data_IF_078326069792
#
_entry.id   IF_078326069792
#
_cell.length_a   1.000
_cell.length_b   1.000
_cell.length_c   1.000
_cell.angle_alpha   90.00
_cell.angle_beta   90.00
_cell.angle_gamma   90.00
#
_symmetry.space_group_name_H-M   'P 1'
#
loop_
_entity.id
_entity.type
_entity.pdbx_description
1 polymer ?
#
# COMPACT_ATOMS: atom_id res chain seq x y z
N UNK A 1 -13.49 -27.36 2.68
CA UNK A 1 -12.13 -28.55 2.91
C UNK A 1 -10.98 -27.37 2.81
N UNK A 2 -10.70 -27.18 4.09
CA UNK A 2 -9.50 -26.04 4.39
C UNK A 2 -8.00 -26.92 3.62
N UNK A 3 -7.07 -25.78 3.00
CA UNK A 3 -5.98 -26.12 3.10
C UNK A 3 -5.43 -24.18 3.45
N UNK A 4 -5.47 -24.20 4.27
CA UNK A 4 -4.96 -22.90 5.04
C UNK A 4 -3.89 -23.03 6.05
N UNK A 5 -2.67 -22.96 5.78
CA UNK A 5 -1.91 -23.27 6.77
C UNK A 5 -0.60 -24.48 6.65
N UNK A 6 0.34 -23.68 6.33
CA UNK A 6 1.75 -23.92 7.23
C UNK A 6 2.70 -23.18 6.77
N UNK A 7 3.15 -22.08 7.36
CA UNK A 7 4.45 -21.89 7.39
C UNK A 7 4.51 -21.99 9.14
N UNK A 8 5.92 -22.26 9.01
CA UNK A 8 6.52 -23.13 11.22
C UNK A 8 8.25 -22.29 10.65
N UNK A 9 7.96 -21.30 11.72
CA UNK A 9 9.35 -21.26 13.08
C UNK A 9 10.38 -20.99 12.19
N UNK A 10 11.13 -19.78 12.82
CA UNK A 10 12.56 -19.88 13.24
C UNK A 10 12.40 -19.25 14.51
N UNK A 11 12.39 -19.86 15.80
CA UNK A 11 12.69 -19.61 16.60
C UNK A 11 14.33 -19.47 16.75
N UNK A 12 15.21 -18.37 17.65
CA UNK A 12 16.01 -18.10 17.97
C UNK A 12 16.37 -17.07 19.30
N UNK A 13 17.24 -18.25 20.27
CA UNK A 13 16.63 -17.69 21.70
C UNK A 13 18.05 -16.83 21.65
N UNK A 14 17.94 -15.89 22.07
CA UNK A 14 18.67 -14.99 23.41
C UNK A 14 17.91 -13.98 24.18
N UNK A 15 17.59 -13.81 25.40
CA UNK A 15 18.85 -14.33 26.59
C UNK A 15 18.09 -13.18 27.87
N UNK A 16 18.46 -14.25 28.99
CA UNK A 16 18.02 -13.79 29.91
C UNK A 16 19.38 -13.10 30.82
N UNK A 17 19.15 -11.27 30.59
CA UNK A 17 19.94 -10.59 31.61
C UNK A 17 19.03 -9.58 32.27
N UNK A 18 18.77 -9.96 33.73
CA UNK A 18 18.06 -8.95 34.19
C UNK A 18 18.84 -7.99 34.80
N UNK A 19 18.45 -6.80 34.92
CA UNK A 19 19.25 -5.74 35.92
C UNK A 19 17.90 -5.63 36.76
N UNK A 20 18.09 -5.75 37.64
CA UNK A 20 17.17 -5.22 39.11
C UNK A 20 17.89 -3.88 39.61
N UNK A 21 17.06 -2.93 39.28
CA UNK A 21 17.30 -1.93 39.97
C UNK A 21 16.36 -0.59 40.95
N UNK A 22 16.67 -1.30 41.77
CA UNK A 22 16.30 -0.61 43.19
C UNK A 22 16.82 0.44 43.57
N UNK A 23 15.88 1.73 43.34
CA UNK A 23 16.40 2.43 43.96
C UNK A 23 15.76 3.40 44.69
N UNK A 24 15.15 3.55 46.62
CA UNK A 24 14.29 4.31 46.66
C UNK A 24 14.60 5.64 47.58
N UNK A 25 13.90 6.75 47.35
CA UNK A 25 13.93 7.92 48.17
C UNK A 25 14.91 8.77 48.41
N UNK A 26 14.59 10.36 48.57
CA UNK A 26 13.58 11.19 48.93
C UNK A 26 13.78 12.94 48.20
N UNK A 27 12.57 12.99 47.37
CA UNK A 27 11.97 14.79 48.12
C UNK A 27 13.10 15.87 47.96
N UNK A 28 12.63 17.07 46.94
CA UNK A 28 13.09 17.95 46.73
C UNK A 28 12.92 19.13 45.55
N UNK A 29 11.52 19.97 45.58
CA UNK A 29 11.87 20.87 44.84
C UNK A 29 11.98 21.24 43.44
N UNK A 30 11.06 21.33 42.71
CA UNK A 30 10.98 22.48 41.75
C UNK A 30 9.83 21.64 40.19
N UNK A 31 8.98 22.73 39.91
CA UNK A 31 7.75 22.43 38.63
C UNK A 31 8.58 22.59 37.69
N UNK A 32 9.29 21.76 37.06
CA UNK A 32 9.60 21.98 35.41
C UNK A 32 9.07 20.77 34.97
N UNK A 33 8.65 21.10 33.53
CA UNK A 33 7.91 20.59 32.53
C UNK A 33 8.30 18.96 31.99
N UNK A 34 7.66 17.72 33.42
CA UNK A 34 7.87 16.48 32.81
C UNK A 34 7.56 16.60 30.75
N UNK A 35 7.91 16.40 29.73
CA UNK A 35 7.48 16.58 28.65
C UNK A 35 8.01 15.03 28.70
N UNK A 36 6.85 13.88 28.86
CA UNK A 36 6.61 12.57 28.79
C UNK A 36 6.89 12.67 26.83
N UNK A 37 8.23 11.90 27.08
CA UNK A 37 9.09 11.38 25.72
C UNK A 37 7.85 10.67 25.06
N UNK A 38 7.00 10.37 24.13
CA UNK A 38 6.36 9.27 23.92
C UNK A 38 6.88 8.65 23.47
N UNK A 39 7.43 7.63 24.14
CA UNK A 39 8.31 6.16 23.65
C UNK A 39 7.19 5.66 22.47
N UNK A 40 7.63 6.06 20.94
CA UNK A 40 7.32 5.10 19.95
C UNK A 40 7.46 3.99 19.82
N UNK A 41 6.38 2.69 19.68
CA UNK A 41 6.83 1.58 19.92
C UNK A 41 7.20 1.59 18.70
N UNK A 42 8.37 0.76 18.82
CA UNK A 42 9.07 0.00 17.06
C UNK A 42 8.18 -1.44 16.92
N UNK A 43 6.93 -1.41 17.06
CA UNK A 43 6.84 -3.22 16.44
C UNK A 43 6.00 -2.48 15.50
N UNK A 44 7.07 -3.42 14.05
CA UNK A 44 6.20 -3.27 12.71
C UNK A 44 4.69 -3.56 12.42
N UNK A 45 3.95 -2.85 12.95
CA UNK A 45 2.46 -2.80 12.66
C UNK A 45 2.22 -2.76 10.81
N UNK A 46 1.56 -4.04 10.68
CA UNK A 46 1.35 -3.46 9.25
C UNK A 46 0.05 -2.59 9.04
N UNK A 47 -0.46 -1.58 10.01
CA UNK A 47 -1.56 -1.02 9.83
C UNK A 47 -1.05 0.27 9.44
N UNK A 48 -1.93 0.96 8.39
CA UNK A 48 -1.19 2.80 8.56
C UNK A 48 -1.07 3.59 9.67
N UNK A 49 -0.07 3.99 9.51
CA UNK A 49 -0.07 5.90 10.90
C UNK A 49 -1.14 6.14 10.28
N UNK A 50 -1.20 7.10 11.55
CA UNK A 50 -2.60 8.14 11.36
C UNK A 50 -2.25 9.14 10.33
N UNK A 51 -1.12 9.62 10.24
CA UNK A 51 -0.46 10.37 9.50
C UNK A 51 -0.48 10.23 8.14
N UNK A 52 -0.20 9.00 7.52
CA UNK A 52 -0.60 8.32 6.35
C UNK A 52 -1.88 8.02 6.43
N UNK A 53 -3.20 7.91 6.73
CA UNK A 53 -4.26 7.87 6.65
C UNK A 53 -4.79 9.11 5.98
N UNK A 54 -4.35 10.74 7.00
CA UNK A 54 -4.30 11.55 6.58
C UNK A 54 -3.91 11.86 5.18
N UNK A 55 -3.09 11.54 4.67
CA UNK A 55 -2.26 11.57 3.57
C UNK A 55 -2.79 10.94 2.26
N UNK A 56 -3.01 9.70 2.32
CA UNK A 56 -4.25 9.04 1.76
C UNK A 56 -5.62 9.93 1.27
N UNK A 57 -6.03 10.91 1.88
CA UNK A 57 -7.30 11.47 1.27
C UNK A 57 -7.07 12.02 0.28
N UNK A 58 -5.68 12.93 -0.03
CA UNK A 58 -5.47 13.93 -1.21
C UNK A 58 -4.42 13.30 -1.91
N UNK A 59 -3.91 11.61 -1.78
CA UNK A 59 -2.76 11.24 -2.90
C UNK A 59 -3.41 9.90 -3.13
N UNK A 60 -3.99 9.65 -3.93
CA UNK A 60 -4.26 8.57 -4.99
C UNK A 60 -3.39 7.47 -4.75
N UNK A 61 -1.82 7.56 -5.14
CA UNK A 61 -0.79 6.57 -4.58
C UNK A 61 -0.98 6.15 -3.65
N UNK A 62 -1.17 7.29 -2.58
CA UNK A 62 -0.90 6.51 -0.93
C UNK A 62 -2.39 5.94 -0.78
N UNK A 63 -3.41 6.23 -1.42
CA UNK A 63 -4.68 6.09 -1.45
C UNK A 63 -4.64 4.05 -1.48
N UNK A 64 -4.36 4.01 -2.70
CA UNK A 64 -4.08 2.93 -3.48
C UNK A 64 -3.51 1.52 -2.88
N UNK A 65 -2.06 1.99 -2.20
CA UNK A 65 -1.40 1.64 -1.72
C UNK A 65 -1.89 0.83 -0.50
N UNK A 66 -2.46 1.78 0.34
CA UNK A 66 -3.25 1.62 1.53
C UNK A 66 -4.21 0.35 1.36
N UNK A 67 -4.95 0.46 0.27
CA UNK A 67 -6.54 -0.01 -0.19
C UNK A 67 -5.41 -1.71 -0.56
N UNK A 68 -4.34 -1.68 -1.18
CA UNK A 68 -3.64 -2.79 -1.46
C UNK A 68 -2.92 -3.68 -0.22
N UNK A 69 -2.91 -2.98 0.91
CA UNK A 69 -2.03 -3.71 2.04
C UNK A 69 -3.40 -4.22 3.15
N UNK A 70 -4.40 -3.33 2.84
CA UNK A 70 -5.66 -4.41 3.36
C UNK A 70 -6.33 -5.57 2.97
N UNK A 71 -5.79 -5.45 1.68
CA UNK A 71 -6.28 -6.89 0.54
C UNK A 71 -4.75 -8.10 0.67
N UNK A 72 -3.78 -7.66 0.86
CA UNK A 72 -2.73 -8.45 0.91
C UNK A 72 -2.15 -7.78 2.29
N UNK A 73 -2.82 -8.55 3.34
CA UNK A 73 -2.40 -8.81 5.00
C UNK A 73 -1.00 -8.67 5.01
N UNK A 74 -0.64 -9.84 4.79
CA UNK A 74 0.90 -10.45 5.03
C UNK A 74 1.78 -9.88 4.70
N UNK A 75 1.54 -8.54 3.13
CA UNK A 75 2.91 -8.20 2.48
C UNK A 75 3.71 -7.04 3.14
N UNK A 76 4.50 -7.23 2.84
CA UNK A 76 5.43 -6.27 4.04
C UNK A 76 5.29 -4.77 3.69
N UNK A 77 5.67 -3.60 4.34
CA UNK A 77 5.35 -2.66 4.27
C UNK A 77 6.60 -1.58 4.01
N UNK A 78 8.05 -2.33 4.45
CA UNK A 78 9.07 -1.32 4.14
C UNK A 78 8.63 -0.23 4.26
N UNK A 79 8.47 0.25 5.36
CA UNK A 79 7.96 1.85 5.74
C UNK A 79 9.01 2.70 6.75
N UNK A 80 10.34 1.97 6.41
CA UNK A 80 11.16 2.46 8.33
C UNK A 80 12.00 3.38 7.25
N UNK A 81 12.10 3.94 6.38
CA UNK A 81 13.06 5.03 5.73
C UNK A 81 13.10 6.33 5.99
N UNK A 82 14.27 7.11 6.38
CA UNK A 82 13.78 8.24 6.66
C UNK A 82 14.26 9.61 5.74
N UNK A 83 14.19 10.84 5.82
CA UNK A 83 13.97 11.49 5.12
C UNK A 83 15.62 12.01 5.93
N UNK A 84 16.64 12.14 4.38
CA UNK A 84 17.52 12.85 4.51
C UNK A 84 18.09 14.19 5.17
N UNK A 85 16.67 14.96 4.89
CA UNK A 85 17.02 16.44 5.69
C UNK A 85 16.80 16.54 7.42
N UNK A 86 16.45 15.59 7.83
CA UNK A 86 15.33 15.46 9.01
C UNK A 86 15.23 14.13 10.23
N UNK A 87 15.72 12.81 9.33
CA UNK A 87 16.03 11.81 10.02
C UNK A 87 14.74 11.43 10.64
N UNK A 88 13.56 11.72 9.50
CA UNK A 88 12.24 11.78 10.58
C UNK A 88 11.77 10.84 9.23
N UNK A 89 10.87 9.56 9.88
CA UNK A 89 10.56 8.45 9.41
C UNK A 89 9.18 8.95 8.37
N UNK A 90 9.53 8.48 7.24
CA UNK A 90 8.94 7.89 6.47
C UNK A 90 7.61 7.03 6.24
N UNK A 91 6.50 7.34 7.39
CA UNK A 91 5.32 6.08 7.31
C UNK A 91 4.75 6.03 5.84
N UNK A 92 4.58 6.37 4.75
CA UNK A 92 3.83 6.30 4.33
C UNK A 92 4.56 6.05 2.57
N UNK A 93 5.79 6.11 2.79
CA UNK A 93 6.82 5.62 1.90
C UNK A 93 6.93 3.80 2.16
N UNK A 94 5.92 3.14 1.66
CA UNK A 94 5.83 1.81 2.05
C UNK A 94 6.20 0.79 0.04
N UNK A 95 6.48 -0.11 0.16
CA UNK A 95 6.65 -0.95 -0.71
C UNK A 95 5.40 -0.44 -1.97
N UNK A 96 4.41 -0.54 -1.54
CA UNK A 96 3.46 -0.72 -2.72
C UNK A 96 3.10 0.76 -2.91
N UNK A 97 3.53 1.76 -2.06
CA UNK A 97 3.41 3.04 -2.61
C UNK A 97 4.82 3.63 -3.63
N UNK A 98 5.74 2.78 -3.48
CA UNK A 98 6.93 3.16 -4.82
C UNK A 98 6.76 2.29 -6.12
N UNK A 99 6.07 1.26 -5.67
CA UNK A 99 5.73 0.03 -6.67
C UNK A 99 4.30 0.71 -7.58
N UNK A 100 3.58 1.81 -7.22
CA UNK A 100 2.64 2.10 -7.51
C UNK A 100 3.48 3.39 -8.16
N UNK A 101 3.81 4.26 -7.86
CA UNK A 101 5.01 5.40 -7.73
C UNK A 101 5.36 5.26 -9.16
N UNK A 102 6.11 4.18 -9.22
CA UNK A 102 6.96 4.17 -10.32
C UNK A 102 6.55 3.45 -11.33
N UNK A 103 5.36 2.69 -11.69
CA UNK A 103 4.65 2.19 -12.48
C UNK A 103 3.72 3.35 -13.55
N UNK A 104 3.23 4.15 -12.30
CA UNK A 104 2.12 5.40 -12.80
C UNK A 104 3.00 6.87 -12.52
N UNK A 105 4.01 6.99 -12.47
CA UNK A 105 4.73 8.20 -12.47
C UNK A 105 6.12 8.38 -13.34
N UNK A 106 6.76 7.07 -12.85
CA UNK A 106 8.21 6.91 -13.51
C UNK A 106 8.18 6.46 -14.81
N UNK A 107 7.48 5.71 -15.04
CA UNK A 107 6.97 4.51 -16.41
C UNK A 107 5.79 5.07 -17.15
N UNK A 108 5.28 5.71 -16.54
CA UNK A 108 3.66 6.48 -17.02
C UNK A 108 3.21 5.00 -18.01
N UNK A 109 2.71 4.46 -17.18
CA UNK A 109 2.35 3.13 -17.66
C UNK A 109 0.49 3.09 -16.93
N UNK A 110 -0.13 2.35 -17.92
CA UNK A 110 -1.60 2.95 -17.67
C UNK A 110 -2.02 1.47 -16.59
N UNK A 111 -2.38 2.20 -15.06
CA UNK A 111 -2.82 1.55 -14.15
C UNK A 111 -4.26 0.28 -14.88
N UNK A 112 -4.70 0.80 -15.21
CA UNK A 112 -5.91 -0.22 -15.77
C UNK A 112 -5.50 -1.68 -16.72
N UNK A 113 -4.26 -1.56 -17.12
CA UNK A 113 -4.10 -2.59 -17.62
C UNK A 113 -2.97 -3.21 -16.80
N UNK A 114 -3.57 -5.12 -17.00
CA UNK A 114 -2.94 -5.80 -16.25
C UNK A 114 -1.40 -6.19 -17.01
N UNK A 115 -1.51 -5.95 -18.20
CA UNK A 115 -0.38 -6.48 -18.65
C UNK A 115 1.25 -5.68 -18.59
N UNK A 116 0.82 -3.96 -17.89
CA UNK A 116 1.27 -2.73 -17.55
C UNK A 116 2.11 -3.11 -16.35
N UNK A 117 1.56 -3.77 -15.68
CA UNK A 117 1.80 -3.85 -14.42
C UNK A 117 2.82 -5.37 -13.95
N UNK A 118 2.59 -6.44 -15.40
CA UNK A 118 3.51 -7.57 -15.53
C UNK A 118 4.40 -7.04 -16.00
N UNK A 119 5.09 -5.94 -17.05
CA UNK A 119 5.91 -5.59 -17.26
C UNK A 119 6.87 -4.62 -16.14
N UNK A 120 5.93 -4.14 -15.17
CA UNK A 120 6.91 -3.04 -14.06
C UNK A 120 6.98 -4.14 -13.45
N UNK A 121 6.90 -5.50 -12.28
CA UNK A 121 7.41 -6.53 -12.04
C UNK A 121 8.14 -6.92 -13.13
N UNK A 122 8.05 -7.15 -14.19
CA UNK A 122 9.64 -7.29 -15.04
C UNK A 122 10.59 -6.56 -15.17
N UNK A 123 10.89 -5.44 -14.54
CA UNK A 123 11.24 -4.62 -14.40
C UNK A 123 12.07 -4.50 -13.19
N UNK A 124 11.81 -4.98 -11.64
CA UNK A 124 11.86 -5.24 -10.65
C UNK A 124 12.64 -6.60 -10.56
N UNK A 125 12.47 -7.47 -11.99
CA UNK A 125 13.41 -9.09 -11.61
C UNK A 125 14.30 -8.53 -12.53
N UNK A 126 14.63 -7.51 -13.09
CA UNK A 126 15.79 -7.50 -14.00
C UNK A 126 15.26 -8.39 -15.67
N UNK A 127 14.08 -8.79 -15.87
CA UNK A 127 13.40 -9.65 -16.83
C UNK A 127 13.36 -8.85 -18.01
N UNK A 128 12.85 -7.14 -17.87
CA UNK A 128 12.44 -6.45 -18.88
C UNK A 128 13.02 -4.87 -18.96
N UNK A 129 13.10 -3.95 -18.09
CA UNK A 129 14.14 -2.87 -18.01
C UNK A 129 14.60 -2.56 -16.89
N UNK A 130 16.12 -1.81 -17.02
CA UNK A 130 17.04 -1.94 -15.93
C UNK A 130 16.21 -0.81 -15.33
N UNK A 131 16.09 -0.67 -13.54
CA UNK A 131 15.93 0.61 -12.70
C UNK A 131 16.78 1.07 -12.60
N UNK A 132 17.19 2.45 -12.88
CA UNK A 132 18.52 3.38 -12.70
C UNK A 132 17.97 3.61 -11.58
N UNK A 133 18.96 3.52 -9.88
CA UNK A 133 18.80 3.63 -8.77
C UNK A 133 18.75 5.26 -8.82
N UNK A 134 19.03 6.05 -9.25
CA UNK A 134 19.20 7.65 -8.81
C UNK A 134 17.47 8.21 -9.26
N UNK A 135 17.24 7.23 -10.39
CA UNK A 135 15.64 7.56 -10.76
C UNK A 135 14.46 6.68 -9.73
N UNK A 136 15.16 6.06 -9.03
CA UNK A 136 13.89 5.20 -8.17
C UNK A 136 13.02 6.18 -7.19
N UNK A 137 11.82 5.69 -6.89
CA UNK A 137 11.07 6.70 -6.27
C UNK A 137 11.83 6.92 -4.61
N UNK A 138 11.84 8.75 -4.49
CA UNK A 138 12.13 8.69 -3.17
C UNK A 138 13.88 8.79 -3.45
N UNK A 139 14.09 8.13 -4.18
CA UNK A 139 16.00 7.73 -3.96
C UNK A 139 16.89 9.06 -3.77
N UNK A 140 16.21 10.58 -3.59
CA UNK A 140 17.28 11.27 -3.03
C UNK A 140 16.71 11.93 -2.15
N UNK A 141 15.71 11.38 -1.95
CA UNK A 141 14.62 12.24 -0.38
C UNK A 141 14.95 11.41 0.58
N UNK A 142 15.45 10.20 0.39
CA UNK A 142 15.74 9.24 1.90
C UNK A 142 17.22 9.45 2.23
N UNK A 143 17.47 8.71 3.38
CA UNK A 143 18.81 8.63 3.59
C UNK A 143 19.37 7.21 2.85
N UNK A 144 18.85 6.68 2.52
CA UNK A 144 18.98 5.05 1.73
C UNK A 144 18.05 4.46 0.94
N UNK A 145 18.39 4.38 -0.08
CA UNK A 145 17.62 4.13 -1.59
C UNK A 145 16.93 2.56 -1.19
N UNK A 146 15.94 2.64 -0.92
CA UNK A 146 15.03 1.24 -1.49
C UNK A 146 14.76 0.22 -2.28
N UNK A 147 15.68 0.45 -2.95
CA UNK A 147 15.43 -0.65 -4.41
C UNK A 147 15.72 -1.38 -4.40
N UNK A 148 16.62 -2.14 -3.81
CA UNK A 148 17.52 -3.54 -3.45
C UNK A 148 17.04 -4.24 -2.85
N UNK A 149 15.91 -3.62 -1.34
CA UNK A 149 15.56 -4.05 -0.92
C UNK A 149 13.82 -4.33 -1.06
N UNK A 150 13.77 -3.51 -2.24
CA UNK A 150 12.45 -3.86 -2.70
C UNK A 150 12.05 -4.92 -3.90
N UNK A 151 13.67 -4.85 -4.96
CA UNK A 151 13.61 -5.97 -5.57
C UNK A 151 13.45 -7.83 -4.92
N UNK A 152 14.55 -7.54 -3.31
CA UNK A 152 14.65 -9.09 -2.95
C UNK A 152 13.38 -9.25 -2.34
N UNK A 153 12.66 -8.35 -2.09
CA UNK A 153 10.76 -8.71 -1.71
C UNK A 153 9.90 -9.71 -2.48
N UNK A 154 10.21 -8.41 -3.53
CA UNK A 154 9.18 -8.67 -5.04
C UNK A 154 9.77 -10.22 -5.86
N UNK A 155 11.22 -10.49 -5.81
CA UNK A 155 11.89 -11.59 -6.11
C UNK A 155 11.36 -13.01 -5.55
N UNK A 156 11.06 -12.82 -4.16
CA UNK A 156 10.98 -13.96 -3.39
C UNK A 156 9.52 -14.46 -3.39
N UNK A 157 8.58 -13.34 -4.35
CA UNK A 157 6.98 -13.70 -4.38
C UNK A 157 7.21 -14.95 -6.05
N UNK A 158 6.40 -15.85 -5.47
CA UNK A 158 6.10 -16.92 -6.56
C UNK A 158 5.52 -16.43 -7.39
N UNK A 159 4.77 -17.38 -8.74
CA UNK A 159 3.81 -16.73 -10.01
C UNK A 159 2.95 -16.61 -9.19
N UNK A 160 2.33 -17.39 -8.45
CA UNK A 160 1.07 -16.91 -7.95
C UNK A 160 0.59 -15.75 -7.08
N UNK A 161 1.67 -15.78 -6.23
CA UNK A 161 1.77 -14.14 -5.59
C UNK A 161 1.94 -13.22 -6.17
N UNK A 162 2.29 -13.04 -7.00
CA UNK A 162 2.70 -11.82 -8.40
C UNK A 162 1.47 -11.61 -9.00
N UNK A 163 0.64 -12.57 -9.84
CA UNK A 163 -0.68 -12.58 -10.30
C UNK A 163 -1.85 -11.77 -9.40
N UNK A 164 -1.92 -12.28 -7.52
CA UNK A 164 -2.45 -11.55 -6.59
C UNK A 164 -2.53 -10.35 -6.97
N UNK A 165 -0.73 -9.98 -6.89
CA UNK A 165 -0.76 -8.54 -6.72
C UNK A 165 -1.20 -7.34 -7.74
N UNK A 166 -0.59 -8.34 -8.82
CA UNK A 166 -1.26 -7.75 -9.78
C UNK A 166 -2.60 -7.26 -10.47
N UNK A 167 -3.31 -8.46 -9.70
CA UNK A 167 -5.00 -8.21 -9.96
C UNK A 167 -5.79 -7.34 -8.71
N UNK A 168 -5.10 -7.34 -7.49
CA UNK A 168 -5.27 -6.32 -6.46
C UNK A 168 -5.11 -4.96 -7.14
N UNK A 169 -3.43 -4.68 -7.50
CA UNK A 169 -3.69 -3.17 -8.26
C UNK A 169 -4.76 -2.96 -9.47
N UNK A 170 -4.68 -3.56 -10.31
CA UNK A 170 -5.60 -3.62 -11.42
C UNK A 170 -7.42 -3.30 -10.98
N UNK A 171 -7.81 -4.11 -10.34
CA UNK A 171 -8.58 -3.51 -9.50
C UNK A 171 -8.97 -2.35 -8.87
N UNK A 172 -8.24 -2.49 -7.91
CA UNK A 172 -7.41 -1.24 -7.39
C UNK A 172 -7.97 0.36 -7.98
N UNK A 173 -7.39 0.37 -9.51
CA UNK A 173 -7.08 1.59 -10.13
C UNK A 173 -8.15 1.11 -10.86
N UNK A 174 -9.16 0.18 -11.27
CA UNK A 174 -10.40 0.34 -12.09
C UNK A 174 -11.41 0.75 -11.80
N UNK A 175 -11.81 1.23 -10.25
CA UNK A 175 -12.57 1.48 -9.50
C UNK A 175 -13.08 0.69 -9.08
N UNK A 176 -13.61 -0.34 -9.03
CA UNK A 176 -14.38 -1.42 -8.23
C UNK A 176 -14.24 -1.41 -6.90
N UNK A 177 -15.36 -0.59 -6.16
CA UNK A 177 -15.12 -0.12 -4.81
C UNK A 177 -14.71 0.97 -3.87
N UNK A 178 -14.83 1.34 -2.66
CA UNK A 178 -15.73 2.46 -2.70
C UNK A 178 -15.14 3.72 -2.28
N UNK A 179 -15.49 4.95 -2.43
CA UNK A 179 -15.06 5.75 -1.67
C UNK A 179 -15.06 5.60 -0.43
N UNK A 180 -14.15 5.82 0.47
CA UNK A 180 -13.75 6.03 2.24
C UNK A 180 -14.62 7.57 2.05
N UNK A 181 -15.79 8.30 2.02
CA UNK A 181 -16.00 9.37 2.22
C UNK A 181 -16.28 9.15 3.56
N UNK A 182 -16.68 10.33 4.73
CA UNK A 182 -17.36 9.88 5.86
C UNK A 182 -19.22 9.68 5.34
N UNK A 183 -20.13 9.46 6.24
CA UNK A 183 -21.14 9.37 5.85
C UNK A 183 -22.01 10.73 5.72
N UNK A 184 -22.45 10.78 4.79
CA UNK A 184 -23.39 11.69 3.84
C UNK A 184 -24.98 11.39 4.13
N UNK A 185 -25.69 11.95 5.37
CA UNK A 185 -26.14 11.17 5.93
C UNK A 185 -27.71 10.37 4.93
N UNK A 186 -28.45 10.06 5.38
CA UNK A 186 -30.02 9.33 4.16
C UNK A 186 -30.60 10.90 4.36
N UNK A 187 -30.22 11.13 3.00
CA UNK A 187 -31.39 12.07 2.33
C UNK A 187 -32.59 11.06 2.18
N UNK A 188 -33.80 11.60 2.76
CA UNK A 188 -35.40 10.78 2.48
C UNK A 188 -35.87 11.11 1.76
N UNK A 189 -35.87 9.74 0.53
CA UNK A 189 -36.32 9.75 -1.00
C UNK A 189 -38.20 9.95 -1.24
N UNK A 190 -38.38 10.85 -1.26
CA UNK A 190 -40.36 10.72 -1.41
C UNK A 190 -40.07 9.30 -2.42
N UNK A 191 -41.37 8.87 -2.71
CA UNK A 191 -41.53 7.95 -3.10
C UNK A 191 -42.49 8.55 -4.79
N UNK A 192 -41.58 8.17 -6.07
CA UNK A 192 -42.25 8.85 -7.48
C UNK A 192 -42.56 7.72 -8.45
N UNK A 193 -43.67 7.68 -9.03
CA UNK A 193 -43.98 6.19 -9.36
C UNK A 193 -42.86 5.67 -10.50
N UNK A 194 -43.47 4.28 -10.64
CA UNK A 194 -42.33 3.35 -11.38
C UNK A 194 -42.78 3.40 -12.82
N UNK A 195 -41.84 3.73 -13.69
CA UNK A 195 -41.89 3.41 -14.98
C UNK A 195 -41.50 2.09 -15.75
N UNK A 196 -42.01 1.70 -16.94
CA UNK A 196 -42.37 0.38 -17.18
C UNK A 196 -40.78 -0.68 -17.82
N UNK A 197 -40.67 -2.15 -17.79
CA UNK A 197 -39.95 -3.12 -17.65
C UNK A 197 -38.63 -2.09 -18.75
N UNK A 198 -37.83 -2.71 -18.82
CA UNK A 198 -36.29 -2.59 -20.20
C UNK A 198 -36.75 -3.63 -21.42
N UNK A 199 -36.58 -3.11 -22.36
CA UNK A 199 -36.50 -3.38 -23.64
C UNK A 199 -34.75 -4.28 -23.92
N UNK A 200 -34.71 -4.97 -23.91
CA UNK A 200 -33.71 -6.10 -24.40
C UNK A 200 -32.74 -5.09 -25.50
N UNK A 201 -31.94 -5.33 -25.17
CA UNK A 201 -30.99 -4.96 -26.70
C UNK A 201 -30.99 -6.45 -27.64
N UNK A 202 -31.45 -5.65 -28.94
CA UNK A 202 -31.56 -6.43 -29.79
C UNK A 202 -30.25 -7.37 -30.41
N UNK A 203 -30.09 -8.83 -30.73
CA UNK A 203 -28.60 -8.82 -30.96
C UNK A 203 -28.43 -8.70 -32.75
N UNK A 204 -27.43 -7.99 -33.05
CA UNK A 204 -26.95 -7.64 -34.18
C UNK A 204 -27.91 -8.79 -35.51
N UNK A 205 -27.84 -8.86 -36.72
CA UNK A 205 -28.30 -9.35 -37.58
C UNK A 205 -27.12 -9.42 -38.40
N UNK A 206 -27.08 -10.83 -39.46
CA UNK A 206 -25.71 -10.59 -40.08
C UNK A 206 -26.43 -9.71 -41.48
N UNK A 207 -25.71 -8.94 -41.61
CA UNK A 207 -25.96 -7.82 -42.60
C UNK A 207 -25.23 -6.26 -42.06
N UNK A 208 -25.09 -5.70 -40.49
CA UNK A 208 -25.12 -4.72 -39.65
C UNK A 208 -23.39 -3.67 -40.40
N UNK A 209 -23.25 -4.39 -41.30
CA UNK A 209 -21.70 -3.51 -41.76
C UNK A 209 -21.84 -1.45 -42.39
N UNK A 210 -23.09 -1.88 -42.49
CA UNK A 210 -23.07 -0.41 -43.32
C UNK A 210 -23.02 0.87 -42.17
N UNK A 211 -23.25 1.34 -41.29
CA UNK A 211 -22.79 2.13 -39.86
C UNK A 211 -21.72 2.51 -39.91
N UNK A 212 -20.71 2.44 -40.87
CA UNK A 212 -19.20 3.10 -41.03
C UNK A 212 -19.16 3.67 -42.32
N UNK A 213 -19.79 4.63 -42.14
CA UNK A 213 -19.87 5.75 -43.22
C UNK A 213 -19.60 7.27 -42.36
#
# INVERSE_FOLDING_TARGET
MDMWGKWAKASLKYGLAGVVSLALVLWGLDGEHFVAAQSQSTEPTNAPTAACAQAAQGNRNIRAAEQAYGQLSDFPRENTYRLADSNKVQDCNTLLYRLIYYHTRTKRRSPSLRFDWKLTLGDYLGAHETIIPDRYPTATSLDENPLERDRSILDQLNRQQRNVLVNTLVVIFEGQIPSSAPDEKPVEVTPVPEPLQPETPATPQPGDSRLLL
#
